data_IF_745039407606
#
_entry.id   IF_745039407606
#
_cell.length_a   1.000
_cell.length_b   1.000
_cell.length_c   1.000
_cell.angle_alpha   90.00
_cell.angle_beta   90.00
_cell.angle_gamma   90.00
#
_symmetry.space_group_name_H-M   'P 1'
#
loop_
_entity.id
_entity.type
_entity.pdbx_description
1 polymer ?
#
# COMPACT_ATOMS: atom_id res chain seq x y z
N UNK A 1 -17.62 -4.50 -10.32
CA UNK A 1 -17.14 -5.74 -10.61
C UNK A 1 -16.44 -6.00 -11.97
N UNK A 2 -15.07 -6.26 -12.44
CA UNK A 2 -14.49 -5.87 -13.61
C UNK A 2 -13.35 -7.74 -14.04
N UNK A 3 -13.04 -7.79 -14.91
CA UNK A 3 -12.21 -8.99 -15.30
C UNK A 3 -10.81 -8.62 -14.69
N UNK A 4 -9.91 -9.38 -14.80
CA UNK A 4 -8.56 -9.22 -14.15
C UNK A 4 -8.01 -7.99 -14.86
N UNK A 5 -7.82 -7.86 -15.93
CA UNK A 5 -6.88 -6.94 -16.70
C UNK A 5 -7.77 -5.83 -16.90
N UNK A 6 -8.63 -5.42 -16.86
CA UNK A 6 -9.91 -4.41 -16.51
C UNK A 6 -9.61 -3.74 -15.13
N UNK A 7 -9.45 -4.99 -13.66
CA UNK A 7 -9.14 -4.69 -12.86
C UNK A 7 -8.09 -3.69 -12.25
N UNK A 8 -6.79 -4.47 -13.10
CA UNK A 8 -5.51 -4.02 -12.97
C UNK A 8 -5.31 -2.84 -13.44
N UNK A 9 -6.22 -2.51 -14.90
CA UNK A 9 -5.59 -1.29 -15.46
C UNK A 9 -6.67 -0.33 -14.29
N UNK A 10 -7.99 -0.73 -14.21
CA UNK A 10 -8.71 0.35 -13.14
C UNK A 10 -7.77 0.91 -11.76
N UNK A 11 -6.70 0.03 -11.42
CA UNK A 11 -6.08 0.33 -10.27
C UNK A 11 -4.60 0.96 -10.82
N UNK A 12 -4.02 1.12 -11.88
CA UNK A 12 -2.90 1.85 -13.03
C UNK A 12 -3.54 3.29 -12.63
N UNK A 13 -4.92 3.68 -13.04
CA UNK A 13 -5.49 4.70 -13.35
C UNK A 13 -5.54 5.93 -12.73
N UNK A 14 -5.53 4.94 -10.98
CA UNK A 14 -5.54 5.71 -9.94
C UNK A 14 -3.91 5.84 -9.25
N UNK A 15 -3.26 5.53 -10.26
CA UNK A 15 -1.70 5.91 -9.61
C UNK A 15 -1.46 4.62 -8.04
N UNK A 16 -2.46 3.17 -8.32
CA UNK A 16 -1.98 2.37 -7.45
C UNK A 16 -1.72 1.44 -8.39
N UNK A 17 -1.90 -0.10 -7.64
CA UNK A 17 -1.66 -1.56 -8.09
C UNK A 17 -2.98 -2.18 -7.50
N UNK A 18 -2.96 -3.57 -8.53
CA UNK A 18 -3.91 -4.40 -7.59
C UNK A 18 -3.40 -5.06 -6.50
N UNK A 19 -3.99 -5.15 -5.57
CA UNK A 19 -3.84 -5.35 -4.25
C UNK A 19 -2.94 -7.07 -3.86
N UNK A 20 -1.75 -6.88 -3.23
CA UNK A 20 -0.60 -7.99 -3.42
C UNK A 20 -0.47 -8.57 -1.87
N UNK A 21 -1.81 -9.15 -1.31
CA UNK A 21 -1.65 -9.74 0.03
C UNK A 21 -0.61 -10.53 0.41
N UNK A 22 0.79 -9.95 0.70
CA UNK A 22 1.89 -10.85 0.75
C UNK A 22 2.37 -11.01 2.67
N UNK A 23 1.59 -10.38 3.33
CA UNK A 23 1.38 -10.70 4.29
C UNK A 23 0.35 -11.53 5.51
N UNK A 24 0.37 -12.03 6.40
CA UNK A 24 -1.11 -12.49 7.36
C UNK A 24 -1.75 -11.31 7.96
N UNK A 25 -0.88 -10.00 8.25
CA UNK A 25 -1.51 -8.84 8.60
C UNK A 25 -2.45 -8.44 7.48
N UNK A 26 -1.79 -8.09 6.58
CA UNK A 26 -2.57 -7.56 5.05
C UNK A 26 -3.60 -8.68 4.32
N UNK A 27 -3.20 -9.93 5.01
CA UNK A 27 -4.47 -10.94 4.65
C UNK A 27 -5.61 -11.17 5.21
N UNK A 28 -5.38 -10.54 6.79
CA UNK A 28 -6.37 -10.67 7.93
C UNK A 28 -7.31 -9.20 7.59
N UNK A 29 -6.57 -8.23 7.38
CA UNK A 29 -7.47 -6.88 6.93
C UNK A 29 -8.28 -7.39 5.89
N UNK A 30 -8.09 -7.70 4.21
CA UNK A 30 -8.76 -8.06 3.74
C UNK A 30 -9.88 -8.65 3.82
N UNK A 31 -10.11 -10.16 4.48
CA UNK A 31 -10.65 -10.54 5.20
C UNK A 31 -12.21 -10.05 5.23
N UNK A 32 -11.92 -9.10 5.73
CA UNK A 32 -13.13 -8.02 6.46
C UNK A 32 -14.11 -7.16 4.86
N UNK A 33 -13.60 -7.56 3.72
CA UNK A 33 -14.18 -7.35 2.62
C UNK A 33 -15.52 -8.22 2.52
N UNK A 34 -15.37 -9.20 3.01
CA UNK A 34 -17.04 -9.76 2.85
C UNK A 34 -17.35 -10.09 1.14
N UNK A 35 -16.42 -10.34 0.24
CA UNK A 35 -16.47 -10.25 -1.38
C UNK A 35 -15.14 -11.14 -1.62
N UNK A 36 -15.48 -11.95 -2.70
CA UNK A 36 -14.43 -12.49 -3.50
C UNK A 36 -13.79 -11.42 -4.13
N UNK A 37 -12.20 -10.90 -4.37
CA UNK A 37 -11.67 -9.61 -5.29
C UNK A 37 -10.64 -10.61 -6.03
N UNK A 38 -10.29 -9.67 -6.86
CA UNK A 38 -8.93 -9.54 -7.53
C UNK A 38 -7.87 -9.49 -6.61
N UNK A 39 -6.61 -10.69 -7.06
CA UNK A 39 -5.40 -10.12 -6.35
C UNK A 39 -3.97 -10.25 -7.63
N UNK A 40 -3.21 -9.51 -6.72
CA UNK A 40 -1.98 -9.19 -8.59
C UNK A 40 -1.16 -10.61 -8.65
N UNK A 41 -1.79 -11.70 -8.26
CA UNK A 41 -1.16 -13.01 -7.98
C UNK A 41 -1.62 -13.71 -9.66
N UNK A 42 -0.57 -14.40 -10.70
CA UNK A 42 -0.93 -14.69 -11.43
C UNK A 42 -0.16 -15.90 -12.10
N UNK A 43 -0.73 -17.03 -12.67
CA UNK A 43 0.24 -17.86 -12.98
C UNK A 43 1.30 -17.65 -14.20
N UNK A 44 2.39 -17.84 -14.10
CA UNK A 44 3.06 -17.44 -15.50
C UNK A 44 3.40 -18.58 -16.62
N UNK A 45 2.91 -19.82 -15.85
CA UNK A 45 3.57 -20.98 -16.45
C UNK A 45 2.53 -21.09 -17.88
N UNK A 46 1.00 -21.36 -17.72
CA UNK A 46 0.36 -21.67 -18.74
C UNK A 46 0.63 -23.46 -18.72
N UNK A 47 0.95 -23.47 -17.39
CA UNK A 47 0.98 -24.81 -17.78
C UNK A 47 0.80 -25.77 -16.05
N UNK A 48 0.33 -27.21 -16.11
CA UNK A 48 0.35 -27.68 -14.54
C UNK A 48 1.81 -27.50 -14.00
N UNK A 49 2.91 -26.98 -13.67
CA UNK A 49 4.17 -26.57 -13.37
C UNK A 49 3.66 -25.23 -13.12
N UNK A 50 3.05 -25.22 -11.61
CA UNK A 50 2.21 -23.58 -11.59
C UNK A 50 3.23 -23.02 -11.13
N UNK A 51 3.83 -21.86 -11.77
CA UNK A 51 4.93 -20.33 -11.62
C UNK A 51 4.07 -19.39 -10.94
N UNK A 52 3.52 -19.14 -9.65
CA UNK A 52 2.95 -18.05 -9.07
C UNK A 52 3.82 -16.73 -8.82
N UNK A 53 3.42 -15.42 -9.90
CA UNK A 53 3.95 -14.44 -9.88
C UNK A 53 3.45 -13.43 -9.79
N UNK A 54 3.54 -12.49 -8.46
CA UNK A 54 3.33 -11.30 -8.31
C UNK A 54 3.48 -9.99 -9.44
N UNK A 55 2.14 -8.79 -9.55
CA UNK A 55 2.35 -7.94 -10.46
C UNK A 55 3.61 -7.06 -10.23
N UNK A 56 4.40 -7.07 -9.55
CA UNK A 56 5.87 -6.52 -8.96
C UNK A 56 7.24 -7.19 -9.73
N UNK A 57 6.50 -8.56 -9.50
CA UNK A 57 7.74 -10.21 -10.36
C UNK A 57 8.07 -10.68 -9.29
N UNK A 58 7.82 -10.14 -7.97
CA UNK A 58 8.53 -11.19 -6.91
C UNK A 58 7.67 -12.67 -6.65
N UNK A 59 8.34 -13.63 -6.55
CA UNK A 59 7.74 -14.88 -6.74
C UNK A 59 6.78 -15.17 -5.32
N UNK A 60 5.74 -16.31 -5.68
CA UNK A 60 5.22 -16.29 -3.98
C UNK A 60 6.06 -17.46 -3.18
N UNK A 61 6.19 -17.13 -1.92
CA UNK A 61 6.74 -17.75 -1.51
C UNK A 61 5.98 -18.91 -0.27
N UNK A 62 6.69 -19.68 0.65
CA UNK A 62 6.10 -20.49 1.25
C UNK A 62 4.86 -20.94 2.20
N UNK A 63 4.74 -19.94 1.70
CA UNK A 63 2.87 -19.40 2.94
C UNK A 63 2.10 -18.95 2.42
N UNK A 64 1.21 -20.38 1.89
CA UNK A 64 0.34 -19.72 0.58
C UNK A 64 -1.58 -19.98 1.43
N UNK A 65 -2.34 -18.54 1.05
CA UNK A 65 -3.42 -19.03 1.26
C UNK A 65 -4.20 -19.66 1.10
N UNK A 66 -3.88 -20.79 0.15
CA UNK A 66 -4.78 -21.38 -0.33
C UNK A 66 -6.10 -21.62 0.04
N UNK A 67 -7.22 -21.71 -0.16
CA UNK A 67 -8.55 -22.30 -0.14
C UNK A 67 -8.55 -23.94 -0.11
N UNK A 68 -9.08 -24.71 0.78
CA UNK A 68 -9.14 -26.09 1.20
C UNK A 68 -9.71 -27.07 -0.59
N UNK A 69 -8.61 -27.21 -1.18
CA UNK A 69 -8.61 -27.82 -2.49
C UNK A 69 -7.98 -26.98 -3.79
N UNK A 70 -7.27 -25.86 -3.56
CA UNK A 70 -7.12 -25.03 -4.65
C UNK A 70 -4.99 -25.07 -4.17
N UNK A 71 -4.52 -24.86 -4.95
CA UNK A 71 -4.76 -24.37 -6.78
C UNK A 71 -5.69 -25.66 -7.42
N UNK A 72 -6.58 -25.99 -8.04
CA UNK A 72 -7.48 -26.77 -8.69
C UNK A 72 -6.85 -27.13 -9.82
N UNK A 73 -6.63 -25.94 -10.68
CA UNK A 73 -6.97 -25.84 -11.96
C UNK A 73 -7.22 -26.72 -12.91
N UNK A 74 -9.02 -26.54 -12.69
CA UNK A 74 -9.64 -27.32 -13.50
C UNK A 74 -9.94 -26.93 -14.85
N UNK A 75 -9.27 -27.90 -15.63
CA UNK A 75 -9.34 -27.94 -17.31
C UNK A 75 -9.94 -26.59 -18.10
N UNK A 76 -9.04 -25.21 -17.82
CA UNK A 76 -9.22 -24.54 -18.41
C UNK A 76 -8.07 -23.62 -17.79
N UNK A 77 -7.26 -22.43 -18.50
CA UNK A 77 -6.43 -22.32 -18.02
C UNK A 77 -6.18 -21.28 -16.74
N UNK A 78 -6.83 -21.31 -15.41
CA UNK A 78 -7.34 -20.73 -14.06
C UNK A 78 -5.46 -20.17 -14.00
N UNK A 79 -5.24 -18.69 -14.74
CA UNK A 79 -4.48 -18.13 -14.33
C UNK A 79 -3.83 -16.78 -13.26
N UNK A 80 -5.26 -16.83 -12.84
CA UNK A 80 -5.83 -15.35 -11.86
C UNK A 80 -6.33 -16.51 -10.71
N UNK A 81 -5.96 -15.38 -9.95
CA UNK A 81 -6.33 -15.88 -8.18
C UNK A 81 -7.32 -14.43 -7.88
N UNK A 82 -8.21 -15.20 -6.98
CA UNK A 82 -8.87 -14.31 -6.56
C UNK A 82 -9.12 -14.79 -4.84
N UNK A 83 -9.34 -13.50 -3.90
CA UNK A 83 -9.07 -13.89 -2.37
C UNK A 83 -10.09 -13.44 -2.00
N UNK A 84 -10.39 -14.04 -0.81
CA UNK A 84 -11.96 -13.94 -0.25
C UNK A 84 -11.90 -14.38 1.36
N UNK A 85 -12.66 -14.48 2.47
CA UNK A 85 -12.68 -14.82 3.63
C UNK A 85 -12.10 -16.42 3.92
N UNK A 86 -12.33 -17.21 2.87
CA UNK A 86 -11.80 -18.67 2.80
C UNK A 86 -10.24 -19.01 2.58
N UNK A 87 -9.81 -18.24 1.82
CA UNK A 87 -8.18 -18.17 1.53
C UNK A 87 -8.27 -17.82 -0.47
N UNK A 88 -7.36 -18.18 -1.02
CA UNK A 88 -7.02 -17.90 -2.06
C UNK A 88 -7.63 -18.99 -3.15
N UNK A 89 -8.10 -19.04 -4.38
CA UNK A 89 -8.69 -19.67 -5.41
C UNK A 89 -8.22 -19.32 -6.45
N UNK A 90 -7.66 -20.01 -7.62
CA UNK A 90 -7.63 -20.00 -9.09
C UNK A 90 -8.94 -19.90 -9.57
N UNK A 91 -8.67 -19.25 -10.92
CA UNK A 91 -9.91 -18.92 -11.41
C UNK A 91 -9.90 -18.68 -13.22
N UNK A 92 -10.38 -18.56 -14.35
CA UNK A 92 -10.63 -17.83 -15.24
C UNK A 92 -10.30 -16.68 -15.30
N UNK A 93 -9.50 -15.81 -15.71
CA UNK A 93 -9.60 -14.06 -15.23
C UNK A 93 -10.28 -13.68 -16.48
N UNK A 94 -11.15 -13.71 -17.16
CA UNK A 94 -12.21 -13.72 -17.67
C UNK A 94 -13.55 -12.99 -16.62
N UNK A 95 -13.73 -13.54 -15.24
CA UNK A 95 -14.90 -13.80 -14.76
C UNK A 95 -15.15 -12.06 -14.36
N UNK A 96 -15.84 -11.66 -13.87
CA UNK A 96 -16.05 -10.27 -13.20
C UNK A 96 -15.85 -10.56 -11.92
N UNK A 97 -14.86 -9.83 -10.89
CA UNK A 97 -14.64 -10.14 -9.74
C UNK A 97 -14.46 -8.45 -9.08
N UNK A 98 -14.53 -7.94 -7.92
CA UNK A 98 -14.49 -6.61 -6.77
C UNK A 98 -12.77 -6.69 -7.44
N UNK A 99 -12.78 -5.53 -7.29
CA UNK A 99 -11.82 -4.86 -7.57
C UNK A 99 -10.93 -3.89 -6.47
N UNK A 100 -9.85 -4.53 -5.73
CA UNK A 100 -8.96 -3.98 -4.47
C UNK A 100 -8.23 -3.19 -5.13
N UNK A 101 -7.61 -2.03 -4.70
CA UNK A 101 -6.21 -1.13 -5.61
C UNK A 101 -5.90 -1.27 -3.99
N UNK A 102 -4.17 -1.53 -4.33
CA UNK A 102 -3.28 -0.63 -2.87
C UNK A 102 -2.81 0.35 -3.71
N UNK A 103 -2.51 1.65 -2.76
CA UNK A 103 -2.08 2.36 -3.21
C UNK A 103 -0.55 2.50 -3.65
N UNK A 104 0.42 2.81 -3.98
CA UNK A 104 2.15 2.98 -3.60
C UNK A 104 2.40 3.87 -2.49
N UNK A 105 3.73 3.38 -1.63
CA UNK A 105 4.03 5.09 -1.20
C UNK A 105 4.73 5.93 -1.76
N UNK A 106 4.35 6.96 -1.03
CA UNK A 106 4.76 8.45 -2.06
C UNK A 106 5.99 8.49 -2.02
N UNK A 107 6.88 7.79 -0.85
CA UNK A 107 8.12 7.73 -0.61
C UNK A 107 8.76 6.37 -0.23
N UNK A 108 9.37 5.57 -1.03
CA UNK A 108 10.58 4.56 -0.89
C UNK A 108 11.61 4.59 -0.31
N UNK A 109 12.37 4.32 0.57
CA UNK A 109 13.89 4.42 0.93
C UNK A 109 14.27 3.42 1.44
N UNK A 110 15.69 2.72 1.98
CA UNK A 110 16.41 1.76 1.82
C UNK A 110 17.03 2.39 3.95
N UNK A 111 17.27 1.28 4.33
CA UNK A 111 17.65 2.07 5.80
C UNK A 111 18.32 3.06 5.87
N UNK A 112 18.63 3.41 7.00
CA UNK A 112 19.96 4.45 7.11
C UNK A 112 20.03 5.69 6.08
N UNK A 113 19.17 5.43 5.06
CA UNK A 113 18.86 6.33 4.13
C UNK A 113 18.42 7.92 4.62
N UNK A 114 18.82 9.08 4.08
CA UNK A 114 18.37 10.58 4.29
C UNK A 114 16.39 10.50 3.66
N UNK A 115 15.76 10.64 4.35
CA UNK A 115 14.48 11.24 3.37
C UNK A 115 13.91 12.59 4.05
N UNK A 116 13.29 13.36 2.91
CA UNK A 116 12.30 14.54 3.22
C UNK A 116 10.85 14.68 2.89
N UNK A 117 10.84 14.62 4.20
CA UNK A 117 9.04 14.38 3.43
C UNK A 117 8.08 16.05 3.35
N UNK A 118 8.28 16.27 2.52
CA UNK A 118 7.46 17.93 2.04
C UNK A 118 5.78 17.61 2.17
N UNK A 119 5.73 19.07 2.53
CA UNK A 119 4.49 19.83 2.97
C UNK A 119 3.94 20.45 2.05
N UNK A 120 2.96 19.73 0.86
CA UNK A 120 2.56 19.88 -0.31
C UNK A 120 1.28 20.86 -0.36
N UNK A 121 0.87 21.34 0.95
CA UNK A 121 -0.02 22.22 1.02
C UNK A 121 -0.15 23.94 0.34
N UNK A 122 -1.34 24.52 0.09
CA UNK A 122 -1.14 25.70 -0.74
C UNK A 122 -1.63 26.37 0.06
N UNK A 123 -1.12 27.36 0.56
CA UNK A 123 -1.92 28.74 1.39
C UNK A 123 -1.43 30.20 1.13
N UNK A 124 -2.38 31.19 1.15
CA UNK A 124 -2.46 32.35 0.83
C UNK A 124 -2.03 33.39 2.01
N UNK A 125 -1.54 32.90 3.12
CA UNK A 125 -1.04 33.99 4.26
C UNK A 125 -0.28 32.84 4.91
N UNK A 126 0.58 33.85 5.71
CA UNK A 126 1.38 33.59 6.60
C UNK A 126 1.41 32.28 7.58
N UNK A 127 1.88 31.28 7.77
CA UNK A 127 1.75 30.51 8.75
C UNK A 127 2.21 30.13 10.13
N UNK A 128 0.77 30.52 11.37
CA UNK A 128 0.91 30.60 12.73
C UNK A 128 1.32 29.06 12.72
N UNK A 129 1.11 28.21 12.83
CA UNK A 129 1.35 27.04 13.40
C UNK A 129 1.81 25.90 12.11
N UNK A 130 3.17 25.17 12.53
CA UNK A 130 2.73 23.73 11.81
C UNK A 130 3.50 22.57 12.49
N UNK A 131 2.70 21.54 12.53
CA UNK A 131 3.68 20.51 13.15
C UNK A 131 2.91 19.33 12.26
N UNK A 132 3.53 18.07 12.46
CA UNK A 132 3.55 16.49 11.82
C UNK A 132 2.88 15.69 12.84
N UNK A 133 2.44 14.86 12.11
CA UNK A 133 1.87 13.56 12.78
C UNK A 133 2.09 12.00 12.07
N UNK A 134 2.62 10.84 12.84
CA UNK A 134 2.48 9.62 12.15
C UNK A 134 1.18 8.87 12.73
N UNK A 135 0.65 8.30 12.08
CA UNK A 135 -0.43 7.27 12.27
C UNK A 135 0.08 5.93 12.80
N UNK A 136 0.00 5.25 13.96
CA UNK A 136 0.01 4.39 14.56
C UNK A 136 -1.20 3.51 14.99
N UNK A 137 -1.23 2.68 14.78
CA UNK A 137 -2.31 1.92 15.44
C UNK A 137 -4.07 2.58 15.75
N UNK A 138 -4.29 3.65 14.33
CA UNK A 138 -5.14 4.36 14.34
C UNK A 138 -5.21 5.55 15.20
N UNK A 139 -4.07 5.86 15.86
CA UNK A 139 -3.77 7.13 16.37
C UNK A 139 -2.51 7.73 15.93
N UNK A 140 -2.95 8.98 16.07
CA UNK A 140 -2.32 10.23 15.70
C UNK A 140 -1.07 10.43 16.81
N UNK A 141 0.50 10.26 16.43
CA UNK A 141 1.30 10.66 16.99
C UNK A 141 2.19 11.96 16.76
N UNK A 142 1.82 13.04 17.53
CA UNK A 142 3.10 14.25 17.00
C UNK A 142 4.58 13.78 16.54
N UNK A 143 5.25 13.97 16.09
CA UNK A 143 6.51 13.67 15.47
C UNK A 143 7.55 14.52 14.98
N UNK A 144 7.15 15.48 14.99
CA UNK A 144 8.03 16.91 14.34
C UNK A 144 8.95 17.43 16.01
N UNK A 145 9.09 16.97 16.99
CA UNK A 145 9.44 16.92 18.09
C UNK A 145 10.72 15.74 18.10
N UNK A 146 11.08 15.14 17.26
CA UNK A 146 11.62 14.13 17.11
C UNK A 146 12.71 13.94 16.09
N UNK A 147 12.31 14.56 15.00
CA UNK A 147 12.84 14.46 13.70
C UNK A 147 13.08 16.10 13.28
N UNK A 148 14.03 16.49 12.02
CA UNK A 148 14.65 17.97 12.15
C UNK A 148 13.47 18.52 11.11
N UNK A 149 13.30 20.11 11.71
CA UNK A 149 12.24 20.85 10.61
C UNK A 149 10.75 20.20 11.28
N UNK A 150 9.92 19.93 10.49
CA UNK A 150 8.39 19.79 10.81
C UNK A 150 7.65 21.18 11.42
N UNK A 151 8.32 22.35 10.94
CA UNK A 151 7.78 23.51 12.00
C UNK A 151 8.06 24.89 10.64
N UNK A 152 7.17 25.85 11.61
CA UNK A 152 7.30 27.05 10.79
C UNK A 152 8.46 27.18 9.68
N UNK A 153 9.40 27.28 10.41
CA UNK A 153 10.48 27.69 9.90
C UNK A 153 11.06 27.01 8.91
N UNK A 154 11.21 25.45 8.88
CA UNK A 154 11.59 24.48 8.57
C UNK A 154 10.25 23.71 8.08
N UNK A 155 9.24 23.55 6.80
CA UNK A 155 8.04 22.99 7.05
C UNK A 155 8.17 21.31 6.95
N UNK A 156 9.40 21.23 5.82
CA UNK A 156 9.24 19.99 5.47
C UNK A 156 9.87 19.10 6.70
N UNK A 157 9.46 17.97 7.31
CA UNK A 157 10.00 16.60 8.07
C UNK A 157 11.49 16.04 7.45
N UNK A 158 12.24 15.96 8.13
CA UNK A 158 13.39 15.39 7.35
C UNK A 158 14.27 14.17 8.73
N UNK A 159 14.03 13.25 8.29
CA UNK A 159 15.11 12.22 8.42
C UNK A 159 16.33 11.74 8.31
N UNK A 160 17.51 11.81 8.69
CA UNK A 160 18.72 11.98 8.00
C UNK A 160 19.24 10.36 8.11
N UNK A 161 18.98 9.05 8.93
CA UNK A 161 18.83 8.02 8.84
C UNK A 161 17.46 7.50 9.32
N UNK A 162 16.72 6.78 7.98
CA UNK A 162 15.31 6.36 8.17
C UNK A 162 15.77 5.32 9.08
N UNK A 163 14.40 3.77 9.71
CA UNK A 163 14.92 2.39 10.06
C UNK A 163 13.33 2.03 9.91
N UNK A 164 12.95 1.44 9.95
CA UNK A 164 12.22 0.72 9.46
C UNK A 164 10.82 1.07 10.36
N UNK A 165 11.17 0.98 11.66
CA UNK A 165 10.14 1.85 12.56
C UNK A 165 9.85 2.94 12.49
N UNK A 166 10.33 3.54 11.15
CA UNK A 166 9.75 5.05 10.65
C UNK A 166 9.15 4.90 9.72
N UNK A 167 8.68 3.71 9.07
CA UNK A 167 7.58 3.41 8.13
C UNK A 167 5.97 3.94 8.26
N UNK A 168 5.34 4.15 7.64
CA UNK A 168 4.25 4.92 7.92
C UNK A 168 3.36 5.68 7.03
N UNK A 169 2.19 6.42 8.05
CA UNK A 169 1.72 7.63 7.25
C UNK A 169 1.79 8.56 7.77
N UNK A 170 2.02 9.82 7.37
CA UNK A 170 2.19 11.16 8.59
C UNK A 170 1.43 12.19 7.59
N UNK A 171 1.58 13.32 8.02
CA UNK A 171 0.29 14.07 7.81
C UNK A 171 0.87 15.24 8.48
N UNK A 172 1.01 16.54 7.63
CA UNK A 172 1.51 17.49 8.01
C UNK A 172 -0.20 18.55 8.44
N UNK A 173 0.32 19.69 9.26
CA UNK A 173 -0.97 20.42 9.85
C UNK A 173 -0.58 21.78 9.81
N UNK A 174 -1.05 22.55 8.67
CA UNK A 174 -0.69 23.88 8.63
C UNK A 174 -1.66 24.90 9.19
N UNK A 175 -1.44 25.31 10.05
CA UNK A 175 -2.44 26.67 10.47
C UNK A 175 -2.35 27.81 10.05
N UNK A 176 -2.88 28.76 9.32
CA UNK A 176 -2.59 30.08 8.78
C UNK A 176 -2.75 30.86 9.90
N UNK A 177 -2.25 32.21 9.73
CA UNK A 177 -3.20 33.69 10.82
C UNK A 177 -4.28 33.67 11.03
N UNK A 178 -5.22 33.61 9.63
CA UNK A 178 -6.55 33.66 9.75
C UNK A 178 -7.08 32.36 11.02
N UNK A 179 -6.63 31.38 10.89
CA UNK A 179 -6.95 30.19 11.76
C UNK A 179 -7.25 28.92 11.11
N UNK A 180 -7.51 29.31 9.59
CA UNK A 180 -7.74 28.23 8.80
C UNK A 180 -6.52 26.62 9.03
N UNK A 181 -6.57 25.53 9.10
CA UNK A 181 -5.99 24.56 9.34
C UNK A 181 -6.33 23.83 8.16
N UNK A 182 -4.80 23.54 7.32
CA UNK A 182 -4.68 22.80 6.11
C UNK A 182 -3.90 21.91 6.12
N UNK A 183 -4.30 20.95 5.78
CA UNK A 183 -3.52 19.21 5.86
C UNK A 183 -3.41 18.54 4.61
N UNK A 184 -1.89 17.91 4.69
CA UNK A 184 -1.36 17.18 3.48
C UNK A 184 -0.96 15.60 4.20
N UNK A 185 -0.66 14.32 3.27
CA UNK A 185 -0.43 13.51 3.96
C UNK A 185 0.23 12.82 2.65
N UNK A 186 1.49 11.89 3.38
CA UNK A 186 2.43 11.42 2.26
C UNK A 186 2.45 9.93 3.54
N UNK A 187 3.09 8.90 2.45
CA UNK A 187 3.60 7.79 3.43
C UNK A 187 4.67 7.48 2.44
N UNK A 188 5.70 6.86 3.95
CA UNK A 188 6.77 6.48 3.99
C UNK A 188 6.75 5.15 3.99
N UNK A 189 7.46 4.25 2.87
CA UNK A 189 7.99 2.62 3.03
C UNK A 189 9.43 2.32 3.37
N UNK A 190 9.92 1.97 4.10
CA UNK A 190 11.42 1.51 3.68
C UNK A 190 11.99 0.34 3.55
N UNK A 191 12.22 -0.24 2.66
CA UNK A 191 13.19 -1.54 2.18
C UNK A 191 14.01 -2.09 3.35
N UNK A 192 13.49 -3.54 3.94
CA UNK A 192 14.33 -3.46 4.63
C UNK A 192 15.54 -4.20 3.96
N UNK A 193 16.83 -3.84 4.77
CA UNK A 193 17.80 -4.24 4.55
C UNK A 193 18.16 -5.69 5.03
N UNK A 194 18.13 -7.02 3.74
CA UNK A 194 18.22 -8.26 4.05
C UNK A 194 20.20 -8.20 4.53
#
# INVERSE_FOLDING_TARGET
MRNFTNSKKFCENLNAEMIMPKTTEENSVLSEIGEWFWIGLIDQSKTTALDWTWNDGSKLESNDRWANGEPNDDDSPEECIISGSTGWADVPCTGNKTTVCQKKPDITADEDESVILTCDVKYKEDIKKLFWTRSIDDTSVIVSEYAKGGNVTLPSLVFEHVKWTDEGLYKCHVTIISGQTLTDETSLFINESM
#
